data_IF_763735225454
#
_entry.id   IF_763735225454
#
_cell.length_a   1.000
_cell.length_b   1.000
_cell.length_c   1.000
_cell.angle_alpha   90.00
_cell.angle_beta   90.00
_cell.angle_gamma   90.00
#
_symmetry.space_group_name_H-M   'P 1'
#
loop_
_entity.id
_entity.type
_entity.pdbx_description
1 polymer ?
#
# COMPACT_ATOMS: atom_id res chain seq x y z
N UNK A 1 4.60 21.39 -5.32
CA UNK A 1 6.03 20.97 -6.10
C UNK A 1 6.31 19.70 -5.38
N UNK A 2 7.22 19.09 -6.38
CA UNK A 2 7.82 17.57 -6.30
C UNK A 2 8.74 18.10 -6.93
N UNK A 3 10.71 17.89 -5.82
CA UNK A 3 11.90 17.21 -6.86
C UNK A 3 11.87 16.15 -7.13
N UNK A 4 11.90 15.73 -8.51
CA UNK A 4 11.83 14.51 -8.83
C UNK A 4 13.14 14.22 -9.62
N UNK A 5 13.97 13.38 -9.47
CA UNK A 5 14.90 13.12 -10.55
C UNK A 5 14.72 11.76 -11.66
N UNK A 6 14.90 11.91 -12.66
CA UNK A 6 14.52 10.86 -13.67
C UNK A 6 15.78 10.15 -14.61
N UNK A 7 15.55 9.38 -14.13
CA UNK A 7 17.22 8.50 -15.28
C UNK A 7 16.82 9.01 -16.69
N UNK A 8 15.70 9.07 -17.22
CA UNK A 8 15.19 9.31 -18.69
C UNK A 8 16.02 10.79 -18.83
N UNK A 9 16.55 11.71 -17.55
CA UNK A 9 16.57 13.34 -18.19
C UNK A 9 17.26 13.77 -17.53
N UNK A 10 18.56 12.96 -17.04
CA UNK A 10 19.83 12.98 -16.41
C UNK A 10 19.90 14.13 -16.13
N UNK A 11 18.79 14.61 -14.52
CA UNK A 11 19.21 16.01 -14.13
C UNK A 11 18.08 15.81 -12.90
N UNK A 12 18.12 16.40 -12.04
CA UNK A 12 17.83 16.81 -11.02
C UNK A 12 16.50 17.21 -11.37
N UNK A 13 15.07 17.09 -11.34
CA UNK A 13 14.27 18.05 -11.87
C UNK A 13 13.29 18.46 -10.67
N UNK A 14 12.95 19.63 -10.88
CA UNK A 14 11.84 20.37 -10.02
C UNK A 14 10.59 20.05 -10.78
N UNK A 15 9.58 19.57 -10.41
CA UNK A 15 8.10 19.44 -11.11
C UNK A 15 7.21 19.72 -9.67
N UNK A 16 6.34 21.07 -11.06
CA UNK A 16 5.13 20.93 -10.05
C UNK A 16 3.57 20.74 -10.94
N UNK A 17 3.11 19.87 -9.83
CA UNK A 17 1.32 19.26 -10.66
C UNK A 17 0.33 20.16 -10.16
N UNK A 18 -0.30 20.66 -11.22
CA UNK A 18 -1.52 21.54 -11.18
C UNK A 18 -2.55 20.82 -11.33
N UNK A 19 -3.56 21.10 -10.72
CA UNK A 19 -5.02 20.40 -11.11
C UNK A 19 -5.21 18.74 -10.70
N UNK A 20 -4.22 17.98 -9.85
CA UNK A 20 -4.65 16.77 -9.70
C UNK A 20 -5.85 16.44 -8.70
N UNK A 21 -6.90 15.86 -9.65
CA UNK A 21 -8.37 15.51 -8.49
C UNK A 21 -7.99 14.02 -8.15
N UNK A 22 -7.94 13.63 -6.71
CA UNK A 22 -8.07 12.19 -6.50
C UNK A 22 -8.84 11.13 -7.10
N UNK A 23 -10.01 11.99 -8.52
CA UNK A 23 -10.68 11.10 -9.09
C UNK A 23 -10.00 10.59 -10.46
N UNK A 24 -8.58 11.13 -10.72
CA UNK A 24 -7.71 11.10 -11.73
C UNK A 24 -6.79 9.88 -11.62
N UNK A 25 -7.71 8.63 -11.15
CA UNK A 25 -6.47 7.32 -11.80
C UNK A 25 -6.37 7.40 -13.01
N UNK A 26 -6.64 7.64 -14.17
CA UNK A 26 -6.13 7.31 -15.49
C UNK A 26 -4.72 8.18 -15.36
N UNK A 27 -3.96 7.85 -15.67
CA UNK A 27 -2.56 8.50 -16.04
C UNK A 27 -2.23 9.26 -17.17
N UNK A 28 -3.42 9.99 -17.46
CA UNK A 28 -3.62 10.88 -18.98
C UNK A 28 -3.88 11.80 -19.19
N UNK A 29 -4.45 12.05 -17.97
CA UNK A 29 -5.13 13.80 -18.26
C UNK A 29 -5.27 15.11 -17.19
N UNK A 30 -4.58 14.68 -16.14
CA UNK A 30 -4.69 15.51 -14.80
C UNK A 30 -2.87 16.20 -14.60
N UNK A 31 -2.15 15.24 -15.17
CA UNK A 31 -0.65 15.91 -15.21
C UNK A 31 0.06 15.55 -16.30
N UNK A 32 -0.02 17.26 -16.68
CA UNK A 32 0.59 17.84 -17.34
C UNK A 32 2.82 17.37 -17.12
N UNK A 33 2.76 16.19 -17.55
CA UNK A 33 4.15 15.42 -17.30
C UNK A 33 5.65 15.88 -18.27
N UNK A 34 4.43 16.52 -19.09
CA UNK A 34 5.85 17.85 -20.73
C UNK A 34 6.20 19.05 -20.11
N UNK A 35 5.42 20.03 -19.78
CA UNK A 35 5.84 21.01 -19.87
C UNK A 35 6.17 22.27 -18.77
N UNK A 36 5.97 21.64 -17.15
CA UNK A 36 6.59 22.20 -16.03
C UNK A 36 7.62 21.36 -15.30
N UNK A 37 8.84 20.83 -16.00
CA UNK A 37 10.07 20.14 -15.91
C UNK A 37 10.74 21.77 -16.08
N UNK A 38 11.11 22.04 -14.77
CA UNK A 38 12.52 22.40 -14.49
C UNK A 38 13.59 22.07 -14.48
N UNK A 39 14.31 21.78 -15.06
CA UNK A 39 16.13 21.22 -15.12
C UNK A 39 16.74 21.79 -14.85
N UNK A 40 17.73 21.35 -13.33
CA UNK A 40 18.96 21.95 -13.23
C UNK A 40 19.82 21.51 -14.03
N UNK A 41 20.36 22.55 -14.91
CA UNK A 41 20.94 21.79 -16.30
C UNK A 41 22.48 21.57 -15.73
N UNK A 42 22.82 22.18 -15.33
CA UNK A 42 24.57 22.29 -14.36
C UNK A 42 24.92 21.08 -13.31
N UNK A 43 23.72 20.15 -12.99
CA UNK A 43 23.93 19.40 -12.23
C UNK A 43 23.95 18.03 -13.03
N UNK A 44 24.11 18.34 -14.57
CA UNK A 44 23.78 17.11 -15.55
C UNK A 44 25.31 15.92 -15.43
N UNK A 45 25.17 15.13 -15.33
CA UNK A 45 26.28 14.41 -15.70
C UNK A 45 25.92 12.65 -15.49
N UNK A 46 26.69 11.87 -15.88
CA UNK A 46 26.40 10.72 -15.77
C UNK A 46 26.61 10.29 -13.98
N UNK A 47 27.32 11.20 -13.10
CA UNK A 47 27.93 10.53 -11.99
C UNK A 47 26.77 11.31 -11.15
N UNK A 48 25.62 11.62 -11.25
CA UNK A 48 24.69 12.14 -10.34
C UNK A 48 24.03 11.94 -9.00
N UNK A 49 24.22 10.32 -9.11
CA UNK A 49 23.75 9.88 -7.98
C UNK A 49 24.93 8.43 -7.67
N UNK A 50 25.62 8.81 -6.82
CA UNK A 50 26.95 7.67 -6.62
C UNK A 50 25.94 6.92 -5.56
N UNK A 51 26.68 6.22 -5.19
CA UNK A 51 26.32 5.16 -4.02
C UNK A 51 27.17 6.18 -2.93
N UNK A 52 26.67 6.31 -1.98
CA UNK A 52 27.12 7.16 -0.57
C UNK A 52 27.53 8.58 -0.86
N UNK A 53 27.15 9.05 -2.09
CA UNK A 53 26.87 10.54 -2.36
C UNK A 53 25.54 11.16 -1.24
N UNK A 54 26.09 12.48 -1.10
CA UNK A 54 25.34 13.23 -0.11
C UNK A 54 24.94 14.59 -0.85
N UNK A 55 23.14 14.39 -0.73
CA UNK A 55 22.48 15.30 -1.50
C UNK A 55 22.06 16.54 -0.26
N UNK A 56 22.00 17.87 -0.76
CA UNK A 56 20.98 19.09 0.10
C UNK A 56 20.23 19.23 -1.18
N UNK A 57 18.66 18.83 -0.67
CA UNK A 57 17.54 19.85 -1.67
C UNK A 57 17.15 20.56 0.19
N UNK A 58 17.03 22.24 -0.49
CA UNK A 58 16.25 23.09 0.18
C UNK A 58 15.29 23.88 -0.20
N UNK A 59 13.97 23.88 -0.11
CA UNK A 59 12.37 24.45 -0.52
C UNK A 59 12.67 25.58 0.23
N UNK A 60 12.06 27.00 -0.13
CA UNK A 60 11.64 27.80 0.76
C UNK A 60 10.83 28.93 -0.05
N UNK A 61 9.87 29.55 0.60
CA UNK A 61 8.99 29.90 0.17
C UNK A 61 9.47 31.76 0.26
N UNK A 62 9.42 32.55 -0.88
CA UNK A 62 9.98 33.75 -1.26
C UNK A 62 8.87 34.47 -1.47
N UNK A 63 9.01 36.23 -1.58
CA UNK A 63 7.87 36.86 -2.24
C UNK A 63 7.01 36.73 -2.87
N UNK A 64 7.50 36.49 -3.76
CA UNK A 64 7.45 36.72 -5.20
C UNK A 64 7.33 34.89 -5.70
N UNK A 65 7.24 33.74 -4.86
CA UNK A 65 6.93 32.43 -4.94
C UNK A 65 7.41 31.21 -4.54
N UNK A 66 7.99 30.43 -4.85
CA UNK A 66 9.35 29.46 -4.43
C UNK A 66 10.52 29.28 -4.63
N UNK A 67 11.98 29.32 -4.21
CA UNK A 67 12.90 28.61 -4.26
C UNK A 67 13.58 27.44 -4.11
N UNK A 68 13.94 26.74 -5.35
CA UNK A 68 14.35 25.06 -4.59
C UNK A 68 16.17 25.43 -4.83
N UNK A 69 16.63 24.92 -4.18
CA UNK A 69 18.57 25.01 -4.30
C UNK A 69 18.82 23.37 -4.24
N UNK A 70 19.27 22.88 -4.89
CA UNK A 70 19.94 21.69 -4.68
C UNK A 70 21.51 21.61 -4.73
N UNK A 71 21.96 21.20 -3.91
CA UNK A 71 24.19 21.51 -3.43
C UNK A 71 23.83 19.22 -3.55
N UNK A 72 25.21 19.24 -4.41
CA UNK A 72 25.60 18.03 -4.61
C UNK A 72 27.30 18.14 -4.20
N UNK A 73 28.53 17.20 -4.34
CA UNK A 73 29.41 17.56 -4.59
C UNK A 73 30.26 17.98 -5.73
N UNK A 74 29.18 18.47 -6.67
CA UNK A 74 29.44 19.31 -8.02
C UNK A 74 29.26 20.19 -8.47
N UNK A 75 28.03 20.53 -6.42
CA UNK A 75 28.25 22.64 -6.67
C UNK A 75 26.83 22.69 -6.63
N UNK A 76 25.88 23.77 -6.64
CA UNK A 76 24.57 24.49 -5.77
C UNK A 76 24.34 24.84 -7.45
N UNK A 77 23.21 24.70 -7.40
CA UNK A 77 21.81 25.25 -8.22
C UNK A 77 20.34 25.43 -7.70
N UNK A 78 20.22 26.21 -8.27
CA UNK A 78 18.92 27.62 -7.48
C UNK A 78 18.19 27.56 -8.82
N UNK A 79 17.01 27.19 -8.29
CA UNK A 79 16.07 27.28 -9.10
C UNK A 79 14.31 28.35 -8.36
N UNK A 80 14.01 29.16 -9.28
CA UNK A 80 13.04 30.31 -8.91
C UNK A 80 11.95 30.10 -9.80
N UNK A 81 10.21 29.84 -8.79
CA UNK A 81 9.17 29.51 -9.53
C UNK A 81 8.27 30.67 -8.99
N UNK A 82 7.62 31.72 -9.73
CA UNK A 82 6.51 32.19 -9.43
C UNK A 82 5.48 32.18 -8.96
N UNK A 83 5.07 32.68 -7.93
CA UNK A 83 3.62 32.41 -7.41
C UNK A 83 2.49 32.06 -8.72
N UNK A 84 2.66 32.31 -9.73
CA UNK A 84 1.32 32.12 -10.34
C UNK A 84 1.53 30.82 -11.18
N UNK A 85 3.00 29.93 -10.95
CA UNK A 85 3.19 28.44 -11.15
C UNK A 85 2.33 27.68 -10.20
N UNK A 86 1.67 27.83 -8.82
CA UNK A 86 0.85 27.32 -8.00
C UNK A 86 -0.25 27.69 -7.37
N UNK A 87 -1.29 27.02 -8.87
CA UNK A 87 -2.74 27.64 -8.67
C UNK A 87 -3.76 26.99 -7.51
N UNK A 88 -3.31 25.91 -6.82
CA UNK A 88 -3.27 25.24 -6.13
C UNK A 88 -2.62 25.09 -4.42
N UNK A 89 -3.05 26.27 -4.09
CA UNK A 89 -2.68 25.93 -2.31
C UNK A 89 -3.66 25.66 -1.74
N UNK A 90 -3.93 24.44 -1.06
CA UNK A 90 -4.96 24.47 0.14
C UNK A 90 -5.91 25.35 0.53
N UNK A 91 -7.04 25.74 0.37
CA UNK A 91 -7.59 26.51 0.85
C UNK A 91 -7.23 26.85 2.41
N UNK A 92 -6.76 25.76 3.51
CA UNK A 92 -5.81 26.14 4.87
C UNK A 92 -4.74 26.55 4.41
N UNK A 93 -4.09 27.15 3.76
CA UNK A 93 -2.76 27.58 3.44
C UNK A 93 -1.99 26.13 4.06
N UNK A 94 -2.02 24.98 4.58
CA UNK A 94 -1.58 24.14 4.99
C UNK A 94 -0.45 23.83 3.71
N UNK A 95 1.14 23.37 3.95
CA UNK A 95 1.67 23.21 2.85
C UNK A 95 2.49 21.41 3.24
N UNK A 96 2.12 20.49 2.28
CA UNK A 96 2.62 18.90 3.08
C UNK A 96 3.86 19.17 2.62
N UNK A 97 4.57 18.58 3.14
CA UNK A 97 5.89 18.31 2.72
C UNK A 97 6.96 17.15 2.83
N UNK A 98 7.13 16.35 1.91
CA UNK A 98 7.29 14.92 2.24
C UNK A 98 8.95 14.22 1.51
N UNK A 99 9.18 13.34 1.46
CA UNK A 99 10.09 13.12 1.10
C UNK A 99 9.53 11.14 0.02
N UNK A 100 10.25 11.36 -1.00
CA UNK A 100 9.31 10.14 -1.73
C UNK A 100 10.36 9.57 -2.66
N UNK A 101 10.57 8.00 -2.52
CA UNK A 101 11.55 7.41 -2.75
C UNK A 101 10.83 6.19 -4.05
N UNK A 102 11.17 6.20 -4.99
CA UNK A 102 10.63 5.20 -5.99
C UNK A 102 12.09 4.48 -6.95
N UNK A 103 11.15 3.21 -7.05
CA UNK A 103 12.42 2.31 -8.44
C UNK A 103 13.54 2.40 -7.81
N UNK A 104 13.80 1.33 -6.78
CA UNK A 104 14.85 0.44 -6.45
C UNK A 104 15.97 1.46 -6.09
N UNK A 105 15.72 2.54 -5.63
CA UNK A 105 16.96 3.67 -5.24
C UNK A 105 16.80 3.52 -3.30
N UNK A 106 17.47 3.40 -2.78
CA UNK A 106 17.64 3.41 -1.10
C UNK A 106 17.86 4.93 -1.41
N UNK A 107 17.93 5.38 -0.34
CA UNK A 107 18.12 7.15 0.58
C UNK A 107 18.02 7.09 1.55
N UNK A 108 19.29 7.28 2.15
CA UNK A 108 19.13 7.70 3.94
C UNK A 108 19.03 9.23 4.08
N UNK A 109 17.79 9.37 4.89
CA UNK A 109 17.58 10.81 5.13
C UNK A 109 18.41 11.16 6.38
N UNK A 110 19.59 12.10 6.21
CA UNK A 110 20.32 12.58 7.20
C UNK A 110 19.70 13.51 8.53
N UNK A 111 19.46 14.31 8.07
CA UNK A 111 18.41 15.69 8.07
C UNK A 111 17.29 16.27 7.96
N UNK A 112 16.48 16.58 8.34
CA UNK A 112 14.91 17.01 7.66
C UNK A 112 15.24 18.38 8.81
N UNK A 113 15.25 19.38 8.02
CA UNK A 113 15.29 20.67 8.95
C UNK A 113 14.38 21.75 8.62
N UNK A 114 13.08 21.73 8.55
CA UNK A 114 11.88 22.97 8.89
C UNK A 114 12.29 23.68 9.38
N UNK A 115 12.27 25.45 8.54
CA UNK A 115 12.41 26.74 9.45
C UNK A 115 11.31 27.80 9.02
N UNK A 116 10.76 28.32 9.72
CA UNK A 116 9.52 29.41 9.38
C UNK A 116 10.11 30.62 9.94
N UNK A 117 10.17 31.77 8.77
CA UNK A 117 10.15 32.92 8.99
C UNK A 117 8.94 33.57 9.86
N UNK A 118 9.05 34.72 10.66
CA UNK A 118 8.04 35.00 11.42
C UNK A 118 7.91 36.13 10.22
N UNK A 119 6.32 36.16 9.56
CA UNK A 119 6.27 37.20 8.29
C UNK A 119 5.70 37.71 9.75
N UNK A 120 6.35 39.20 9.58
CA UNK A 120 5.58 40.22 10.01
C UNK A 120 4.02 40.65 9.63
N UNK A 121 3.33 40.15 9.49
CA UNK A 121 1.43 40.42 9.00
C UNK A 121 0.86 39.31 9.29
N UNK A 122 1.06 38.38 9.38
CA UNK A 122 0.34 36.79 9.86
C UNK A 122 0.03 37.38 11.50
N UNK A 123 -1.09 37.73 12.01
CA UNK A 123 -1.62 37.14 13.12
C UNK A 123 -1.48 35.93 13.29
N UNK A 124 -0.62 35.66 14.98
CA UNK A 124 -0.81 34.52 15.51
C UNK A 124 -1.95 33.80 15.38
N UNK A 125 -2.91 32.96 14.87
CA UNK A 125 -3.78 31.97 14.54
C UNK A 125 -3.19 31.26 15.90
N UNK A 126 -3.69 31.21 16.81
CA UNK A 126 -3.38 30.05 18.06
C UNK A 126 -3.74 28.98 17.20
N UNK A 127 -2.16 28.07 17.22
CA UNK A 127 -1.98 26.58 16.81
C UNK A 127 -3.82 26.26 16.51
N UNK A 128 -4.32 26.12 15.83
CA UNK A 128 -5.37 25.12 15.48
C UNK A 128 -5.09 23.70 15.65
N UNK A 129 -5.29 23.66 16.80
CA UNK A 129 -4.99 22.07 16.70
C UNK A 129 -5.84 21.26 15.80
N UNK A 130 -5.71 20.31 15.13
CA UNK A 130 -6.27 19.37 14.26
C UNK A 130 -7.10 18.96 14.95
N UNK A 131 -8.22 19.02 14.34
CA UNK A 131 -9.43 18.40 14.76
C UNK A 131 -9.64 16.96 14.22
N UNK A 132 -9.41 16.06 15.16
CA UNK A 132 -9.32 14.86 14.39
C UNK A 132 -10.85 14.15 14.93
N UNK A 133 -11.47 13.89 13.74
CA UNK A 133 -13.00 12.93 13.52
C UNK A 133 -12.56 11.73 13.45
N UNK A 134 -12.57 11.26 14.86
CA UNK A 134 -12.73 9.66 14.69
C UNK A 134 -13.40 8.93 13.69
N UNK A 135 -12.21 8.00 13.92
CA UNK A 135 -12.63 6.77 12.26
C UNK A 135 -11.73 5.30 12.61
N UNK A 136 -12.51 4.39 12.06
CA UNK A 136 -11.08 3.03 11.93
C UNK A 136 -11.32 2.67 10.59
N UNK A 137 -10.14 2.33 10.20
CA UNK A 137 -10.30 1.43 9.09
C UNK A 137 -9.94 0.38 8.86
N UNK A 138 -10.77 -0.45 8.35
CA UNK A 138 -10.37 -2.25 7.67
C UNK A 138 -9.65 -2.57 6.85
N UNK A 139 -8.44 -3.30 7.10
CA UNK A 139 -7.43 -4.25 6.23
C UNK A 139 -7.88 -5.21 5.86
N UNK A 140 -9.04 -5.38 6.12
CA UNK A 140 -9.03 -7.29 6.35
C UNK A 140 -9.44 -7.89 4.96
N UNK A 141 -9.29 -8.99 4.16
CA UNK A 141 -10.10 -9.14 3.23
C UNK A 141 -11.54 -10.16 3.49
N UNK A 142 -12.49 -10.32 2.26
CA UNK A 142 -13.93 -10.74 3.10
C UNK A 142 -13.58 -12.56 2.33
N UNK A 143 -12.19 -12.37 2.22
CA UNK A 143 -12.52 -14.24 1.82
C UNK A 143 -11.18 -15.09 2.76
N UNK A 144 -11.60 -15.73 3.74
CA UNK A 144 -10.67 -16.73 4.40
C UNK A 144 -10.84 -18.60 3.87
N UNK A 145 -9.98 -19.35 3.78
CA UNK A 145 -9.82 -20.61 3.97
C UNK A 145 -9.77 -21.30 5.43
N UNK A 146 -8.66 -20.79 6.47
CA UNK A 146 -8.80 -21.30 7.93
C UNK A 146 -10.01 -20.32 8.64
N UNK A 147 -9.91 -21.53 9.65
CA UNK A 147 -10.69 -21.42 11.09
C UNK A 147 -10.64 -20.28 11.59
N UNK A 148 -9.49 -19.70 11.79
CA UNK A 148 -9.24 -18.59 12.24
C UNK A 148 -8.97 -17.41 11.27
N UNK A 149 -9.39 -16.17 11.49
CA UNK A 149 -9.17 -15.02 10.49
C UNK A 149 -8.57 -13.49 11.50
N UNK A 150 -7.35 -13.41 11.02
CA UNK A 150 -6.80 -12.42 10.77
C UNK A 150 -7.70 -10.94 10.69
N UNK A 151 -8.18 -10.21 11.87
CA UNK A 151 -8.92 -9.16 11.88
C UNK A 151 -7.98 -8.21 12.13
N UNK A 152 -8.09 -6.90 10.48
CA UNK A 152 -7.03 -5.61 11.02
C UNK A 152 -7.76 -4.78 10.81
N UNK A 153 -6.87 -3.91 12.07
CA UNK A 153 -8.08 -2.58 12.24
C UNK A 153 -7.18 -1.62 12.20
N UNK A 154 -7.50 -0.64 11.91
CA UNK A 154 -6.13 0.89 12.47
C UNK A 154 -7.28 1.87 12.74
N UNK A 155 -7.06 2.48 14.00
CA UNK A 155 -8.01 3.78 14.15
C UNK A 155 -6.78 4.63 14.41
N UNK A 156 -7.65 6.43 13.92
CA UNK A 156 -7.10 7.38 13.83
C UNK A 156 -6.60 8.22 14.68
N UNK A 157 -7.03 7.87 15.93
CA UNK A 157 -6.96 8.13 17.06
C UNK A 157 -7.06 7.05 18.81
N UNK A 158 -6.76 7.56 19.79
CA UNK A 158 -6.61 6.86 21.23
C UNK A 158 -8.70 6.98 21.16
N UNK A 159 -8.12 5.67 21.82
CA UNK A 159 -9.76 5.06 22.39
C UNK A 159 -9.61 3.19 22.62
N UNK A 160 -10.97 2.88 22.91
CA UNK A 160 -11.51 1.61 23.24
C UNK A 160 -11.78 1.00 21.95
N UNK A 161 -11.21 -0.20 21.22
CA UNK A 161 -11.58 -0.70 20.34
C UNK A 161 -12.34 -2.18 20.70
N UNK A 162 -13.64 -2.68 20.22
CA UNK A 162 -14.42 -3.94 20.49
C UNK A 162 -14.54 -4.54 19.51
N UNK A 163 -14.15 -5.94 19.04
CA UNK A 163 -14.40 -6.83 18.43
C UNK A 163 -15.59 -7.91 17.83
N UNK A 164 -16.85 -8.37 17.83
CA UNK A 164 -17.67 -9.22 18.09
C UNK A 164 -17.69 -9.98 16.65
N UNK A 165 -18.52 -10.72 16.82
CA UNK A 165 -18.92 -11.88 15.63
C UNK A 165 -18.02 -12.78 15.27
N UNK A 166 -17.01 -13.34 16.49
CA UNK A 166 -16.47 -14.38 17.05
C UNK A 166 -17.14 -15.47 16.30
N UNK A 167 -17.15 -16.41 15.70
CA UNK A 167 -17.48 -17.66 15.86
C UNK A 167 -17.85 -18.58 16.87
N UNK A 168 -16.60 -18.35 18.22
CA UNK A 168 -16.60 -19.52 19.57
C UNK A 168 -17.47 -18.11 20.22
N UNK A 169 -18.42 -16.93 20.11
CA UNK A 169 -18.69 -16.01 21.17
C UNK A 169 -18.13 -15.07 21.53
N UNK A 170 -16.94 -15.14 21.61
CA UNK A 170 -15.68 -14.11 22.03
C UNK A 170 -16.08 -12.56 21.56
N UNK A 171 -15.81 -11.95 22.60
CA UNK A 171 -16.19 -10.24 22.28
C UNK A 171 -14.79 -9.91 22.24
N UNK A 172 -13.24 -9.58 22.04
CA UNK A 172 -12.18 -8.88 22.22
C UNK A 172 -12.56 -7.22 22.51
N UNK A 173 -12.04 -6.63 23.47
CA UNK A 173 -11.69 -5.67 23.48
C UNK A 173 -10.28 -5.36 24.05
N UNK A 174 -10.13 -3.96 23.47
CA UNK A 174 -8.40 -3.42 23.52
C UNK A 174 -8.65 -1.73 23.91
N UNK A 175 -7.65 -1.46 24.32
CA UNK A 175 -7.02 0.12 24.32
C UNK A 175 -5.89 0.29 22.83
N UNK A 176 -6.61 1.36 22.31
CA UNK A 176 -5.52 1.20 20.93
C UNK A 176 -5.20 2.71 20.90
N UNK A 177 -3.89 3.31 20.46
CA UNK A 177 -3.40 4.32 19.79
C UNK A 177 -3.83 4.93 18.75
N UNK A 178 -3.37 6.13 18.40
CA UNK A 178 -3.40 6.37 16.76
C UNK A 178 -2.84 5.88 16.23
N UNK A 179 -3.06 5.73 14.64
CA UNK A 179 -2.57 4.80 13.44
C UNK A 179 -1.66 3.49 13.87
N UNK A 180 -2.12 2.31 15.06
CA UNK A 180 -1.93 1.66 15.88
C UNK A 180 -2.40 0.62 14.83
N UNK A 181 -1.66 -0.30 14.25
CA UNK A 181 -1.92 -1.68 13.48
C UNK A 181 -2.83 -2.94 14.21
N UNK A 182 -4.00 -2.94 14.76
CA UNK A 182 -4.44 -3.69 15.67
C UNK A 182 -4.75 -5.16 14.55
N UNK A 183 -4.55 -6.19 14.83
CA UNK A 183 -4.47 -7.72 14.90
C UNK A 183 -5.12 -8.54 15.64
N UNK A 184 -6.22 -8.84 15.18
CA UNK A 184 -7.70 -10.03 15.94
C UNK A 184 -7.54 -10.85 15.33
N UNK A 185 -7.55 -12.47 15.98
CA UNK A 185 -7.50 -13.31 15.65
C UNK A 185 -9.24 -13.69 15.87
N UNK A 186 -10.14 -13.92 14.83
CA UNK A 186 -11.30 -14.16 14.70
C UNK A 186 -11.84 -15.21 14.67
N UNK A 187 -12.16 -16.54 15.54
CA UNK A 187 -12.83 -17.78 14.95
C UNK A 187 -13.73 -17.50 13.57
N UNK A 188 -13.98 -18.27 12.47
CA UNK A 188 -14.98 -18.04 11.35
C UNK A 188 -15.35 -19.42 11.22
N UNK A 189 -16.70 -19.71 10.85
CA UNK A 189 -17.87 -21.04 10.49
C UNK A 189 -17.40 -20.94 8.95
N UNK A 190 -17.39 -21.95 8.90
CA UNK A 190 -17.69 -22.49 7.33
C UNK A 190 -19.25 -21.58 6.23
N UNK A 191 -19.07 -20.58 5.47
CA UNK A 191 -20.14 -19.70 4.90
C UNK A 191 -19.55 -18.39 5.52
N UNK A 192 -20.94 -17.84 5.47
CA UNK A 192 -20.83 -16.23 5.82
C UNK A 192 -20.67 -16.27 7.16
N UNK A 193 -19.45 -15.12 7.49
CA UNK A 193 -19.74 -14.62 8.62
C UNK A 193 -19.46 -12.72 9.27
N UNK A 194 -19.83 -12.44 9.80
CA UNK A 194 -20.52 -11.09 10.15
C UNK A 194 -19.02 -10.50 11.25
N UNK A 195 -18.07 -9.72 10.99
CA UNK A 195 -17.50 -9.53 12.15
C UNK A 195 -17.87 -7.68 12.20
N UNK A 196 -17.91 -7.53 13.25
CA UNK A 196 -18.34 -6.37 13.83
C UNK A 196 -17.44 -5.23 14.75
N UNK A 197 -16.37 -4.32 14.15
CA UNK A 197 -15.72 -3.55 14.94
C UNK A 197 -16.28 -2.17 15.20
N UNK A 198 -16.48 -1.84 16.65
CA UNK A 198 -17.07 -0.55 17.69
C UNK A 198 -15.68 0.05 18.24
N UNK A 199 -16.00 1.56 17.47
CA UNK A 199 -13.93 1.71 18.23
C UNK A 199 -15.04 3.16 19.56
N UNK A 200 -14.68 3.08 20.20
CA UNK A 200 -15.29 4.40 21.23
C UNK A 200 -13.53 5.47 21.53
N UNK A 201 -14.02 6.62 20.88
CA UNK A 201 -12.65 7.20 20.72
C UNK A 201 -12.69 7.61 21.86
N UNK A 202 -11.35 8.12 22.80
CA UNK A 202 -11.24 8.52 24.15
C UNK A 202 -11.15 10.68 23.82
N UNK A 203 -11.74 10.42 24.65
CA UNK A 203 -11.66 12.44 24.68
C UNK A 203 -10.32 12.68 25.46
N UNK A 204 -10.44 13.90 24.25
CA UNK A 204 -9.26 14.98 23.96
C UNK A 204 -9.54 15.96 22.92
N UNK A 205 -8.87 16.88 23.44
CA UNK A 205 -9.46 18.71 23.34
C UNK A 205 -9.27 18.65 21.79
N UNK A 206 -8.63 17.85 20.65
CA UNK A 206 -8.33 17.57 19.46
C UNK A 206 -9.52 16.98 19.22
N UNK A 207 -9.93 16.02 19.72
CA UNK A 207 -11.27 15.10 19.23
C UNK A 207 -12.76 15.83 18.96
N UNK A 208 -12.88 15.69 17.55
CA UNK A 208 -14.65 16.21 17.68
C UNK A 208 -15.56 15.54 18.23
N UNK A 209 -15.35 14.44 18.54
CA UNK A 209 -16.72 13.55 19.20
C UNK A 209 -15.96 12.30 19.40
N UNK A 210 -16.74 12.42 20.52
CA UNK A 210 -16.61 10.36 21.34
C UNK A 210 -17.71 9.72 20.89
N UNK A 211 -18.36 10.00 19.82
CA UNK A 211 -19.65 8.95 19.46
C UNK A 211 -18.51 7.79 19.15
N UNK A 212 -19.23 6.83 19.17
CA UNK A 212 -18.92 5.51 18.98
C UNK A 212 -18.76 5.11 17.35
N UNK A 213 -17.74 4.97 16.82
CA UNK A 213 -17.86 4.57 15.37
C UNK A 213 -17.91 3.09 14.63
N UNK A 214 -18.75 2.67 14.11
CA UNK A 214 -18.63 1.22 13.90
C UNK A 214 -18.47 0.77 12.87
N UNK A 215 -17.99 -0.42 12.26
CA UNK A 215 -18.30 -1.17 10.44
C UNK A 215 -17.92 -2.58 10.86
N UNK A 216 -18.61 -2.91 10.00
CA UNK A 216 -19.30 -4.43 9.51
C UNK A 216 -18.34 -4.59 8.67
N UNK A 217 -17.64 -6.02 8.67
CA UNK A 217 -17.07 -7.00 7.60
C UNK A 217 -17.62 -8.47 7.42
N UNK A 218 -18.21 -8.67 6.61
CA UNK A 218 -18.63 -10.09 5.98
C UNK A 218 -17.26 -10.80 5.18
N UNK A 219 -17.27 -11.75 6.03
CA UNK A 219 -16.42 -12.90 5.33
C UNK A 219 -16.54 -13.69 5.12
N UNK A 220 -16.48 -14.66 3.96
CA UNK A 220 -16.58 -15.90 3.53
C UNK A 220 -15.96 -17.03 3.69
N UNK A 221 -15.96 -17.61 4.67
CA UNK A 221 -15.32 -19.06 4.24
C UNK A 221 -15.36 -20.21 4.21
N UNK A 222 -14.50 -20.61 3.10
CA UNK A 222 -14.82 -21.87 2.18
C UNK A 222 -13.52 -22.91 2.83
N UNK A 223 -13.67 -24.03 2.44
CA UNK A 223 -12.83 -25.21 2.52
C UNK A 223 -12.51 -25.88 0.99
N UNK A 224 -11.68 -26.23 0.98
CA UNK A 224 -10.87 -26.78 -0.04
C UNK A 224 -9.80 -28.19 0.27
N UNK A 225 -10.58 -28.79 0.55
CA UNK A 225 -9.74 -30.20 1.02
C UNK A 225 -9.14 -29.82 2.55
N UNK A 226 -8.28 -30.62 2.87
CA UNK A 226 -8.14 -30.73 4.22
C UNK A 226 -6.76 -29.67 4.49
N UNK A 227 -6.15 -29.35 5.62
CA UNK A 227 -4.57 -28.90 5.77
C UNK A 227 -3.62 -29.48 5.62
N UNK A 228 -2.36 -29.13 4.57
CA UNK A 228 -1.34 -30.37 4.42
C UNK A 228 -1.66 -31.10 2.85
N UNK A 229 -3.04 -30.95 2.49
CA UNK A 229 -3.53 -31.51 1.04
C UNK A 229 -2.80 -30.87 0.13
N UNK A 230 -2.55 -31.59 -1.21
CA UNK A 230 -2.59 -30.66 -2.42
C UNK A 230 -4.02 -30.55 -2.99
N UNK A 231 -3.66 -29.08 -3.60
CA UNK A 231 -5.25 -28.83 -4.64
C UNK A 231 -4.56 -28.48 -5.84
N UNK A 232 -5.39 -28.95 -6.77
CA UNK A 232 -4.79 -29.31 -8.34
C UNK A 232 -5.98 -27.71 -8.67
N UNK A 233 -4.95 -26.63 -9.32
CA UNK A 233 -5.40 -26.03 -10.30
C UNK A 233 -4.77 -25.81 -11.67
N UNK A 234 -6.04 -25.61 -12.29
CA UNK A 234 -5.63 -25.20 -13.59
C UNK A 234 -6.12 -24.19 -14.31
N UNK A 235 -5.54 -23.93 -15.71
CA UNK A 235 -5.58 -22.66 -16.41
C UNK A 235 -7.43 -22.55 -16.88
N UNK A 236 -7.94 -23.76 -16.97
CA UNK A 236 -9.57 -23.62 -17.10
C UNK A 236 -10.26 -24.44 -16.11
N UNK A 237 -9.36 -24.14 -15.07
CA UNK A 237 -9.98 -24.26 -13.69
C UNK A 237 -11.21 -23.52 -13.14
N UNK A 238 -12.24 -23.90 -12.63
CA UNK A 238 -13.34 -23.33 -12.30
C UNK A 238 -13.53 -22.71 -10.77
N UNK A 239 -14.39 -22.11 -10.75
CA UNK A 239 -15.11 -21.03 -9.34
C UNK A 239 -15.63 -22.29 -8.65
N UNK A 240 -16.09 -23.61 -9.37
CA UNK A 240 -16.98 -24.16 -8.53
C UNK A 240 -16.47 -25.72 -8.25
N UNK A 241 -14.80 -26.11 -8.81
CA UNK A 241 -14.36 -27.03 -8.85
C UNK A 241 -14.42 -27.30 -7.08
N UNK A 242 -13.70 -28.27 -6.78
CA UNK A 242 -13.09 -28.62 -5.01
C UNK A 242 -11.79 -29.09 -5.20
N UNK A 243 -10.92 -28.66 -6.42
CA UNK A 243 -9.61 -28.97 -6.38
C UNK A 243 -8.68 -30.33 -6.30
N UNK A 244 -9.67 -31.38 -6.99
CA UNK A 244 -9.22 -32.69 -7.27
C UNK A 244 -8.68 -32.53 -8.60
N UNK A 245 -7.88 -33.47 -8.95
CA UNK A 245 -7.85 -33.77 -10.45
C UNK A 245 -9.00 -34.11 -11.43
N UNK A 246 -9.87 -34.28 -11.12
CA UNK A 246 -11.54 -34.34 -11.95
C UNK A 246 -11.87 -33.27 -12.11
N UNK A 247 -11.98 -32.12 -10.61
CA UNK A 247 -12.31 -31.08 -10.73
C UNK A 247 -11.82 -30.17 -9.90
N UNK A 248 -11.17 -29.24 -11.03
CA UNK A 248 -9.74 -28.55 -10.87
C UNK A 248 -10.05 -26.98 -10.40
N UNK A 249 -9.41 -26.29 -9.62
CA UNK A 249 -10.26 -24.94 -9.33
C UNK A 249 -9.03 -24.14 -10.55
N UNK A 250 -9.92 -22.70 -10.22
CA UNK A 250 -9.28 -22.00 -10.85
C UNK A 250 -8.24 -21.01 -9.76
N UNK A 251 -7.00 -20.50 -10.49
CA UNK A 251 -6.34 -20.13 -9.07
C UNK A 251 -6.52 -19.00 -8.02
N UNK A 252 -7.31 -17.94 -8.81
CA UNK A 252 -7.57 -17.02 -7.78
C UNK A 252 -8.68 -17.46 -6.52
N UNK A 253 -9.62 -18.12 -7.04
CA UNK A 253 -10.60 -19.00 -5.82
C UNK A 253 -9.43 -20.08 -5.25
N UNK A 254 -8.52 -20.42 -5.57
CA UNK A 254 -7.77 -21.27 -4.33
C UNK A 254 -7.00 -20.42 -3.33
N UNK A 255 -6.85 -19.70 -4.18
CA UNK A 255 -5.51 -18.72 -3.27
C UNK A 255 -6.37 -17.58 -2.43
N UNK A 256 -7.69 -17.19 -2.87
CA UNK A 256 -8.97 -16.66 -1.41
C UNK A 256 -9.12 -17.68 -0.25
N UNK A 257 -8.45 -18.97 -0.47
CA UNK A 257 -9.50 -19.89 0.76
C UNK A 257 -8.10 -20.95 0.83
N UNK A 258 -7.06 -20.87 0.50
CA UNK A 258 -5.99 -21.68 0.93
C UNK A 258 -5.56 -22.08 2.80
N UNK A 259 -5.50 -22.91 2.94
CA UNK A 259 -5.18 -23.33 4.30
C UNK A 259 -3.25 -23.20 4.68
N UNK A 260 -3.47 -22.73 6.21
CA UNK A 260 -1.59 -23.43 6.14
C UNK A 260 -1.46 -24.58 6.30
N UNK A 261 0.17 -25.14 5.09
CA UNK A 261 0.46 -26.43 4.93
C UNK A 261 -0.06 -26.76 4.02
N UNK A 262 -1.06 -26.39 3.12
CA UNK A 262 -1.49 -26.84 1.86
C UNK A 262 -0.47 -26.69 0.63
N UNK A 263 -0.18 -27.45 -0.37
CA UNK A 263 0.34 -27.00 -1.78
C UNK A 263 -0.68 -27.26 -2.79
N UNK A 264 -0.44 -25.88 -3.25
CA UNK A 264 -0.83 -25.07 -4.36
C UNK A 264 -0.34 -25.98 -5.88
N UNK A 265 -0.79 -26.93 -6.52
CA UNK A 265 -0.37 -27.77 -7.57
C UNK A 265 -0.83 -26.94 -8.79
N UNK A 266 0.02 -26.07 -9.52
CA UNK A 266 -0.50 -25.58 -10.49
C UNK A 266 0.00 -26.45 -11.93
N UNK A 267 -1.56 -27.08 -12.41
CA UNK A 267 -0.91 -27.82 -14.09
C UNK A 267 -0.40 -26.86 -15.05
N UNK A 268 0.14 -27.73 -15.96
CA UNK A 268 0.95 -27.01 -17.11
C UNK A 268 -0.02 -26.47 -17.81
N UNK A 269 0.24 -25.05 -18.29
CA UNK A 269 -0.39 -24.08 -19.43
C UNK A 269 -0.26 -22.85 -18.81
N UNK A 270 -1.42 -21.75 -19.74
CA UNK A 270 -1.00 -20.78 -19.85
C UNK A 270 -2.13 -19.73 -18.92
N UNK A 271 -1.39 -19.40 -17.82
CA UNK A 271 -2.57 -18.37 -16.94
C UNK A 271 -2.22 -17.43 -17.32
N UNK A 272 -3.09 -16.29 -17.73
CA UNK A 272 -3.73 -15.29 -18.21
C UNK A 272 -4.42 -14.40 -17.41
N UNK A 273 -4.52 -14.36 -16.25
CA UNK A 273 -4.95 -13.59 -15.36
C UNK A 273 -3.99 -13.37 -14.21
N UNK A 274 -3.89 -12.03 -13.75
CA UNK A 274 -3.37 -11.30 -12.55
C UNK A 274 -3.27 -12.45 -11.17
N UNK A 275 -2.39 -12.32 -10.69
CA UNK A 275 -2.70 -13.63 -9.33
C UNK A 275 -2.27 -12.66 -7.86
N UNK A 276 -2.78 -12.82 -7.29
CA UNK A 276 -3.60 -11.87 -5.81
C UNK A 276 -3.13 -13.13 -4.65
N UNK A 277 -2.04 -13.14 -4.08
CA UNK A 277 -2.19 -13.60 -2.66
C UNK A 277 -2.51 -12.49 -1.75
N UNK A 278 -3.67 -12.26 -1.06
CA UNK A 278 -4.15 -11.55 -0.10
C UNK A 278 -3.27 -11.41 1.27
N UNK A 279 -4.00 -10.51 2.16
CA UNK A 279 -3.21 -10.32 3.15
C UNK A 279 -3.73 -11.49 4.36
N UNK A 280 -4.69 -11.61 4.15
CA UNK A 280 -5.26 -12.64 4.70
C UNK A 280 -5.51 -14.52 4.93
N UNK A 281 -4.78 -14.70 3.80
CA UNK A 281 -4.38 -16.00 3.42
C UNK A 281 -2.61 -16.23 3.51
N UNK A 282 -2.83 -16.35 5.08
CA UNK A 282 -1.11 -16.61 5.04
C UNK A 282 -0.92 -18.46 5.75
N UNK A 283 0.35 -18.48 5.12
CA UNK A 283 0.75 -19.82 6.08
C UNK A 283 1.28 -19.36 7.83
N UNK A 284 1.98 -20.56 8.39
CA UNK A 284 2.37 -20.05 9.12
C UNK A 284 3.98 -20.45 9.18
N UNK A 285 4.82 -20.42 10.36
CA UNK A 285 6.24 -20.97 10.00
C UNK A 285 6.50 -21.98 10.69
N UNK A 286 5.26 -23.21 10.92
CA UNK A 286 5.53 -24.27 10.57
C UNK A 286 4.59 -25.29 9.61
N UNK A 287 3.99 -24.11 9.08
CA UNK A 287 3.00 -25.05 7.84
C UNK A 287 2.95 -23.72 7.04
N UNK A 288 3.60 -23.32 6.01
CA UNK A 288 4.06 -22.57 5.02
C UNK A 288 2.86 -23.15 4.39
N UNK A 289 2.20 -22.53 3.07
CA UNK A 289 1.53 -22.34 1.97
C UNK A 289 2.65 -22.55 0.86
N UNK A 290 2.49 -23.24 -0.23
CA UNK A 290 3.18 -23.54 -1.57
C UNK A 290 2.29 -23.70 -2.52
N UNK A 291 2.48 -22.59 -3.71
CA UNK A 291 2.57 -22.23 -4.54
C UNK A 291 3.30 -23.21 -5.58
N UNK A 292 3.26 -24.52 -6.39
CA UNK A 292 4.07 -24.76 -7.13
C UNK A 292 3.87 -25.19 -8.26
N UNK A 293 4.23 -25.04 -9.14
CA UNK A 293 4.24 -25.49 -10.95
C UNK A 293 4.65 -26.77 -11.29
N UNK A 294 3.58 -27.59 -11.56
CA UNK A 294 3.63 -28.65 -12.10
C UNK A 294 5.15 -29.56 -13.08
N UNK A 295 5.28 -28.42 -13.48
CA UNK A 295 6.86 -28.26 -14.49
C UNK A 295 7.43 -26.72 -14.78
N UNK A 296 8.38 -27.11 -14.99
CA UNK A 296 8.89 -25.60 -14.99
C UNK A 296 9.69 -25.29 -16.33
N UNK A 297 8.80 -24.34 -16.92
CA UNK A 297 9.35 -23.67 -18.18
C UNK A 297 10.87 -22.80 -17.93
N UNK A 298 11.68 -23.18 -19.36
CA UNK A 298 12.73 -22.38 -19.33
C UNK A 298 12.97 -21.55 -20.56
N UNK A 299 11.60 -21.10 -21.19
CA UNK A 299 11.63 -20.41 -22.20
C UNK A 299 9.91 -19.95 -22.80
N UNK A 300 9.44 -20.39 -21.93
CA UNK A 300 7.67 -19.37 -21.80
C UNK A 300 7.05 -20.81 -22.77
N UNK A 301 7.18 -21.90 -23.49
CA UNK A 301 6.52 -22.51 -24.50
C UNK A 301 5.72 -23.69 -23.54
N UNK A 302 6.27 -24.70 -21.97
CA UNK A 302 5.28 -25.42 -21.50
C UNK A 302 5.72 -25.13 -20.25
N UNK A 303 5.05 -26.08 -19.84
CA UNK A 303 5.35 -25.58 -17.92
C UNK A 303 4.24 -25.08 -17.34
N UNK A 304 4.39 -24.09 -16.45
CA UNK A 304 3.35 -22.87 -15.74
C UNK A 304 3.61 -21.87 -16.66
N UNK A 305 2.76 -21.12 -17.00
CA UNK A 305 3.62 -19.92 -17.75
C UNK A 305 2.50 -18.99 -17.52
N UNK A 306 2.84 -17.38 -16.77
CA UNK A 306 1.99 -16.45 -16.24
C UNK A 306 2.39 -15.83 -17.74
N UNK A 307 1.78 -15.13 -18.67
CA UNK A 307 1.49 -14.78 -19.79
C UNK A 307 0.53 -13.41 -19.85
N UNK A 308 0.73 -12.12 -19.82
CA UNK A 308 0.24 -11.21 -19.70
C UNK A 308 -0.62 -10.94 -18.73
N UNK A 309 -0.19 -11.25 -17.52
CA UNK A 309 -0.37 -11.67 -15.99
C UNK A 309 0.72 -11.58 -14.99
N UNK A 310 0.83 -10.74 -13.78
CA UNK A 310 1.49 -10.95 -12.83
C UNK A 310 1.49 -11.96 -11.19
N UNK A 311 2.20 -11.71 -10.77
CA UNK A 311 1.96 -12.13 -9.40
C UNK A 311 2.02 -11.12 -8.32
N UNK A 312 1.43 -10.85 -7.36
CA UNK A 312 1.35 -10.01 -6.45
C UNK A 312 1.21 -11.07 -4.85
N UNK A 313 2.00 -11.10 -4.04
CA UNK A 313 2.29 -11.30 -2.91
C UNK A 313 2.12 -10.52 -1.91
N UNK A 314 1.08 -10.14 -1.14
CA UNK A 314 0.54 -9.73 0.14
C UNK A 314 0.58 -10.52 1.66
N UNK A 315 0.25 -12.12 1.52
CA UNK A 315 0.23 -12.82 2.80
C UNK A 315 1.65 -13.24 2.76
N UNK A 316 1.83 -14.16 4.26
CA UNK A 316 2.62 -14.43 4.85
C UNK A 316 3.42 -15.83 4.94
N UNK A 317 4.05 -16.12 4.54
CA UNK A 317 4.74 -17.70 4.84
C UNK A 317 4.07 -18.63 3.47
N UNK A 318 4.30 -18.15 2.29
CA UNK A 318 4.32 -18.63 1.27
C UNK A 318 5.12 -18.82 0.39
N UNK A 319 5.74 -20.12 0.03
CA UNK A 319 6.68 -20.47 -0.67
C UNK A 319 5.80 -20.74 -2.15
N UNK A 320 6.56 -20.07 -3.26
CA UNK A 320 6.28 -19.72 -4.81
C UNK A 320 7.45 -20.34 -5.21
N UNK A 321 7.31 -21.28 -6.43
CA UNK A 321 8.69 -22.24 -6.87
C UNK A 321 7.74 -22.44 -8.40
N UNK A 322 8.66 -22.75 -9.40
CA UNK A 322 8.35 -23.41 -11.22
C UNK A 322 7.79 -22.19 -11.94
N UNK A 323 7.31 -20.93 -11.48
CA UNK A 323 6.49 -20.01 -12.59
C UNK A 323 7.03 -19.42 -13.25
N UNK A 324 7.12 -19.23 -14.55
CA UNK A 324 7.79 -18.68 -15.47
C UNK A 324 6.55 -17.64 -16.04
N UNK A 325 6.78 -16.19 -15.52
CA UNK A 325 6.52 -15.22 -16.00
C UNK A 325 7.12 -14.32 -17.40
N UNK A 326 5.77 -14.12 -18.41
CA UNK A 326 6.10 -13.84 -19.50
C UNK A 326 5.28 -12.71 -19.89
#
# INVERSE_FOLDING_TARGET
SSMMYSSKINAPTMRYITGYTSADTSNKDGVDRGNNNVKFNQLTGTDMFKVGAEYTFTVRKTNDGYEAVATTENGTQTQKLTANDFTSVQEDGTVVVGVMVARKIGVKITDIKFTTSESKGLATSEAVEDKVTPSIRVYSSNTCGAGEYEYTVVPNCAGTLKVTGSADGKAISKEVTADEVVRIPVAVNVGSNTIKAEFEPAAAANITSTKTVASETNVTRKVYGEAGQTIIVTPDGKTTGDGTEESPLDINTVLSYAQPGQTILMKNGVYDKWITINRSVCGTADKPINLVAESISTDGTDGVVLSGAGLTIIGSYWHVYGLYVK
#
